data_IF_786861679470
#
_entry.id   IF_786861679470
#
_cell.length_a   1.000
_cell.length_b   1.000
_cell.length_c   1.000
_cell.angle_alpha   90.00
_cell.angle_beta   90.00
_cell.angle_gamma   90.00
#
_symmetry.space_group_name_H-M   'P 1'
#
loop_
_entity.id
_entity.type
_entity.pdbx_description
1 polymer ?
#
# COMPACT_ATOMS: atom_id res chain seq x y z
N UNK A 1 -11.26 -2.80 -4.00
CA UNK A 1 -12.43 -2.46 -5.20
C UNK A 1 -13.02 -3.34 -5.90
N UNK A 2 -11.58 -4.31 -6.83
CA UNK A 2 -12.17 -5.72 -7.69
C UNK A 2 -12.75 -6.38 -6.76
N UNK A 3 -12.71 -7.10 -5.55
CA UNK A 3 -13.33 -7.76 -4.51
C UNK A 3 -14.43 -7.32 -4.42
N UNK A 4 -15.00 -6.25 -4.10
CA UNK A 4 -16.39 -5.23 -3.72
C UNK A 4 -17.35 -5.52 -5.15
N UNK A 5 -16.60 -5.48 -6.50
CA UNK A 5 -17.11 -5.10 -7.99
C UNK A 5 -17.77 -6.60 -8.22
N UNK A 6 -16.72 -7.32 -8.44
CA UNK A 6 -16.44 -8.95 -8.23
C UNK A 6 -18.18 -9.68 -8.34
N UNK A 7 -18.55 -9.29 -7.00
CA UNK A 7 -19.79 -9.06 -6.74
C UNK A 7 -20.76 -8.67 -7.40
N UNK A 8 -20.51 -8.53 -8.15
CA UNK A 8 -21.86 -7.93 -9.53
C UNK A 8 -21.46 -7.41 -11.10
N UNK A 9 -19.98 -7.58 -11.08
CA UNK A 9 -19.96 -7.38 -12.10
C UNK A 9 -18.40 -8.16 -12.17
N UNK A 10 -18.15 -8.54 -13.53
CA UNK A 10 -17.19 -9.07 -14.63
C UNK A 10 -16.01 -8.30 -14.29
N UNK A 11 -14.60 -8.57 -13.30
CA UNK A 11 -13.83 -7.33 -13.37
C UNK A 11 -12.09 -8.01 -13.82
N UNK A 12 -11.60 -7.22 -14.29
CA UNK A 12 -10.05 -7.45 -14.11
C UNK A 12 -9.36 -6.02 -13.82
N UNK A 13 -8.43 -6.61 -12.48
CA UNK A 13 -7.70 -5.61 -11.95
C UNK A 13 -6.54 -5.70 -12.40
N UNK A 14 -5.40 -5.25 -12.36
CA UNK A 14 -3.97 -4.95 -12.42
C UNK A 14 -3.36 -5.73 -11.64
N UNK A 15 -2.79 -6.81 -12.33
CA UNK A 15 -1.86 -7.38 -10.98
C UNK A 15 -0.43 -7.01 -10.57
N UNK A 16 -0.36 -7.13 -8.79
CA UNK A 16 0.56 -6.52 -8.35
C UNK A 16 1.10 -5.06 -8.62
N UNK A 17 1.88 -4.66 -8.83
CA UNK A 17 2.19 -3.33 -9.20
C UNK A 17 2.86 -3.30 -10.86
N UNK A 18 1.62 -3.70 -11.66
CA UNK A 18 1.26 -3.26 -13.09
C UNK A 18 1.09 -2.17 -13.33
N UNK A 19 1.49 -0.94 -12.91
CA UNK A 19 0.80 0.34 -13.02
C UNK A 19 1.10 1.40 -13.78
N UNK A 20 2.54 1.19 -14.53
CA UNK A 20 3.01 1.81 -15.50
C UNK A 20 2.46 1.08 -17.09
N UNK A 21 2.82 1.73 -17.75
CA UNK A 21 2.52 1.74 -19.53
C UNK A 21 2.75 0.32 -19.68
N UNK A 22 4.30 -0.70 -19.64
CA UNK A 22 4.03 -1.67 -20.03
C UNK A 22 3.25 -2.81 -19.00
N UNK A 23 3.18 -1.97 -17.64
CA UNK A 23 1.98 -3.21 -17.33
C UNK A 23 0.63 -3.33 -17.29
N UNK A 24 0.01 -1.92 -17.37
CA UNK A 24 -1.29 -1.99 -18.33
C UNK A 24 -1.60 -2.32 -19.47
N UNK A 25 -0.56 -2.10 -20.06
CA UNK A 25 -0.59 -2.83 -21.57
C UNK A 25 -0.35 -4.43 -21.61
N UNK A 26 0.23 -4.81 -20.97
CA UNK A 26 0.16 -6.53 -20.54
C UNK A 26 -0.77 -6.88 -19.85
N UNK A 27 -1.50 -6.35 -19.05
CA UNK A 27 -2.81 -6.49 -18.50
C UNK A 27 -3.98 -6.16 -19.30
N UNK A 28 -4.36 -5.12 -19.98
CA UNK A 28 -5.06 -5.31 -21.14
C UNK A 28 -4.86 -6.61 -22.18
N UNK A 29 -3.88 -6.65 -22.93
CA UNK A 29 -3.83 -7.64 -24.06
C UNK A 29 -4.03 -8.89 -23.53
N UNK A 30 -3.22 -9.20 -22.08
CA UNK A 30 -3.38 -10.64 -21.60
C UNK A 30 -4.80 -11.09 -21.00
N UNK A 31 -5.33 -10.10 -20.27
CA UNK A 31 -6.41 -10.08 -19.25
C UNK A 31 -7.78 -9.86 -19.52
N UNK A 32 -7.91 -8.41 -20.35
CA UNK A 32 -9.25 -8.36 -20.60
C UNK A 32 -10.24 -9.15 -22.13
N UNK A 33 -11.30 -9.21 -21.59
CA UNK A 33 -12.34 -9.88 -22.67
C UNK A 33 -13.05 -9.10 -22.77
N UNK A 34 -14.10 -9.73 -24.28
CA UNK A 34 -14.82 -8.68 -24.48
C UNK A 34 -16.08 -8.80 -23.43
N UNK A 35 -15.95 -9.74 -22.21
CA UNK A 35 -16.92 -9.93 -20.84
C UNK A 35 -16.12 -9.40 -20.03
N UNK A 36 -15.02 -8.50 -19.94
CA UNK A 36 -15.01 -7.80 -18.88
C UNK A 36 -15.91 -5.94 -18.58
N UNK A 37 -16.59 -6.35 -17.46
CA UNK A 37 -17.47 -4.84 -17.73
C UNK A 37 -16.89 -3.83 -16.65
N UNK A 38 -15.92 -4.51 -15.81
CA UNK A 38 -14.89 -3.21 -15.30
C UNK A 38 -13.67 -3.44 -15.22
N UNK A 39 -12.85 -2.80 -15.23
CA UNK A 39 -11.06 -2.79 -15.68
C UNK A 39 -10.65 -1.45 -14.64
N UNK A 40 -10.24 -2.42 -13.58
CA UNK A 40 -9.43 -1.30 -12.62
C UNK A 40 -8.10 -1.15 -12.65
N UNK A 41 -7.56 0.02 -13.07
CA UNK A 41 -6.26 0.17 -13.19
C UNK A 41 -5.67 0.78 -12.09
N UNK A 42 -4.50 0.11 -11.67
CA UNK A 42 -3.56 0.84 -10.70
C UNK A 42 -2.91 2.06 -11.93
N UNK A 43 -2.75 3.14 -11.12
CA UNK A 43 -1.84 4.23 -11.92
C UNK A 43 -0.34 4.74 -10.73
N UNK A 44 0.99 4.18 -11.52
CA UNK A 44 1.78 4.91 -10.36
C UNK A 44 2.12 6.02 -11.27
N UNK A 45 3.26 7.21 -10.41
CA UNK A 45 3.82 8.10 -11.27
C UNK A 45 5.34 8.15 -10.16
N UNK A 46 6.53 8.19 -10.98
CA UNK A 46 7.39 8.64 -10.14
C UNK A 46 7.77 9.96 -10.87
N UNK A 47 7.06 10.94 -11.53
CA UNK A 47 6.91 12.49 -12.08
C UNK A 47 5.62 13.17 -12.49
N UNK A 48 5.62 14.27 -12.71
CA UNK A 48 4.97 15.04 -13.52
C UNK A 48 4.53 14.52 -14.89
N UNK A 49 3.42 14.34 -15.49
CA UNK A 49 2.57 14.54 -16.68
C UNK A 49 2.62 12.61 -16.29
N UNK A 50 3.10 11.70 -16.36
CA UNK A 50 3.27 10.15 -16.00
C UNK A 50 1.69 9.90 -16.34
N UNK A 51 0.96 10.23 -14.89
CA UNK A 51 -0.75 9.66 -14.82
C UNK A 51 -1.30 10.61 -16.20
N UNK A 52 -1.06 11.59 -16.56
CA UNK A 52 -2.27 12.24 -17.45
C UNK A 52 -1.47 11.38 -18.68
N UNK A 53 -0.57 11.09 -18.71
CA UNK A 53 0.20 10.25 -20.22
C UNK A 53 -0.64 9.01 -19.91
N UNK A 54 -1.28 8.45 -19.09
CA UNK A 54 -1.36 6.71 -18.83
C UNK A 54 -3.17 6.82 -18.91
N UNK A 55 -3.51 7.76 -18.40
CA UNK A 55 -5.29 7.91 -19.09
C UNK A 55 -5.36 9.04 -20.16
N UNK A 56 -3.99 9.10 -21.09
CA UNK A 56 -4.50 9.25 -22.43
C UNK A 56 -5.29 8.23 -23.34
N UNK A 57 -4.93 6.44 -22.84
CA UNK A 57 -5.14 5.72 -23.69
C UNK A 57 -5.87 4.90 -22.94
N UNK A 58 -5.92 5.00 -21.33
CA UNK A 58 -6.87 4.13 -20.82
C UNK A 58 -7.82 5.30 -20.10
N UNK A 59 -8.52 5.19 -20.32
CA UNK A 59 -9.53 6.37 -20.22
C UNK A 59 -10.41 5.89 -18.97
N UNK A 60 -10.60 6.70 -17.44
CA UNK A 60 -10.77 5.98 -16.37
C UNK A 60 -12.64 6.34 -16.50
N UNK A 61 -13.63 6.20 -16.23
CA UNK A 61 -15.23 6.59 -16.20
C UNK A 61 -15.03 6.72 -14.61
N UNK A 62 -14.02 6.07 -13.51
CA UNK A 62 -14.33 6.85 -12.05
C UNK A 62 -12.53 6.28 -12.00
N UNK A 63 -12.37 7.89 -11.07
CA UNK A 63 -10.50 7.85 -10.84
C UNK A 63 -10.47 7.89 -9.41
N UNK A 64 -9.63 7.61 -8.69
CA UNK A 64 -10.14 7.61 -6.77
C UNK A 64 -8.54 8.42 -6.70
N UNK A 65 -8.21 8.76 -5.42
CA UNK A 65 -6.91 9.15 -4.41
C UNK A 65 -7.09 8.58 -3.28
N UNK A 66 -6.26 7.28 -2.72
CA UNK A 66 -6.84 7.12 -1.56
C UNK A 66 -6.01 7.49 -0.55
N UNK A 67 -4.34 7.94 -0.90
CA UNK A 67 -3.79 8.70 0.25
C UNK A 67 -2.49 9.40 -0.49
N UNK A 68 -2.08 10.50 0.37
CA UNK A 68 -0.69 11.45 -0.24
C UNK A 68 0.33 11.03 0.66
N UNK A 69 1.64 10.60 0.66
CA UNK A 69 2.53 10.18 1.20
C UNK A 69 3.96 10.91 0.54
N UNK A 70 4.99 10.92 1.24
CA UNK A 70 6.43 11.25 1.09
C UNK A 70 7.05 10.43 -0.07
N UNK A 71 6.69 10.18 -1.12
CA UNK A 71 7.40 8.60 -2.08
C UNK A 71 7.67 9.69 -2.97
N UNK A 72 8.78 9.14 -3.55
CA UNK A 72 9.74 9.88 -4.95
C UNK A 72 9.97 11.20 -4.39
N UNK A 73 10.28 11.69 -3.50
CA UNK A 73 10.48 12.93 -2.72
C UNK A 73 11.72 13.53 -3.55
N UNK A 74 12.54 12.96 -3.64
CA UNK A 74 13.87 13.53 -4.89
C UNK A 74 13.30 13.78 -6.10
N UNK A 75 12.41 13.28 -6.49
CA UNK A 75 11.51 13.62 -8.27
C UNK A 75 10.91 14.74 -7.60
N UNK A 76 9.72 14.39 -7.22
CA UNK A 76 8.78 15.71 -6.70
C UNK A 76 8.85 16.51 -5.84
N UNK A 77 10.12 16.45 -5.33
CA UNK A 77 10.29 18.05 -4.21
C UNK A 77 9.58 18.25 -2.98
N UNK A 78 8.33 18.30 -3.19
CA UNK A 78 7.38 18.74 -2.38
C UNK A 78 6.20 17.51 -2.21
N UNK A 79 5.08 17.31 -1.02
CA UNK A 79 3.90 16.62 -0.98
C UNK A 79 2.89 17.57 -2.10
N UNK A 80 2.93 18.71 -1.98
CA UNK A 80 1.90 19.81 -2.93
C UNK A 80 2.32 19.07 -4.45
N UNK A 81 3.47 19.00 -5.24
CA UNK A 81 3.86 18.25 -6.48
C UNK A 81 3.13 17.18 -6.48
N UNK A 82 3.62 16.13 -5.40
CA UNK A 82 2.93 14.72 -5.27
C UNK A 82 1.19 15.16 -5.32
N UNK A 83 0.62 15.85 -4.75
CA UNK A 83 -0.70 15.90 -5.16
C UNK A 83 -1.28 16.61 -6.53
N UNK A 84 0.18 17.53 -6.86
CA UNK A 84 -0.51 18.05 -8.35
C UNK A 84 -0.61 16.91 -9.58
N UNK A 85 0.13 15.95 -9.50
CA UNK A 85 0.90 15.20 -10.26
C UNK A 85 -0.26 13.66 -10.16
N UNK A 86 -0.61 13.53 -8.68
CA UNK A 86 -1.40 12.06 -8.81
C UNK A 86 -2.77 13.15 -9.34
N UNK A 87 -3.31 14.45 -9.24
CA UNK A 87 -4.50 14.99 -9.65
C UNK A 87 -4.96 14.39 -11.49
N UNK A 88 -3.45 14.69 -11.78
CA UNK A 88 -3.70 14.00 -13.23
C UNK A 88 -4.64 13.06 -13.65
N UNK A 89 -5.24 12.35 -12.26
CA UNK A 89 -5.91 10.83 -12.85
C UNK A 89 -7.54 11.34 -12.43
N UNK A 90 -7.82 12.84 -12.80
CA UNK A 90 -8.96 13.52 -12.92
C UNK A 90 -9.45 14.22 -14.07
N UNK A 91 -8.11 14.19 -15.04
CA UNK A 91 -8.11 15.07 -16.29
C UNK A 91 -9.49 14.76 -17.18
N UNK A 92 -9.51 13.53 -17.18
CA UNK A 92 -10.74 12.86 -17.98
C UNK A 92 -11.53 12.26 -17.58
N UNK A 93 -11.73 11.64 -15.70
CA UNK A 93 -12.54 10.65 -15.24
C UNK A 93 -13.90 11.37 -15.37
N UNK A 94 -15.36 11.17 -15.28
CA UNK A 94 -16.48 11.79 -15.22
C UNK A 94 -16.87 11.48 -13.46
N UNK A 95 -16.34 10.54 -12.91
CA UNK A 95 -16.88 10.70 -11.28
C UNK A 95 -15.15 10.85 -10.85
N UNK A 96 -14.96 11.75 -9.68
CA UNK A 96 -13.49 11.46 -8.79
C UNK A 96 -14.12 10.97 -7.29
N UNK A 97 -13.59 10.55 -6.83
CA UNK A 97 -13.21 9.87 -5.77
C UNK A 97 -11.95 10.14 -4.64
N UNK A 98 -12.49 11.29 -3.66
CA UNK A 98 -11.29 11.71 -3.08
C UNK A 98 -11.28 11.35 -1.60
N UNK A 99 -9.91 10.43 -0.85
CA UNK A 99 -10.02 11.06 0.71
C UNK A 99 -9.82 12.13 1.00
N UNK A 100 -10.15 12.58 1.86
CA UNK A 100 -10.32 14.20 2.14
C UNK A 100 -9.64 14.42 3.45
N UNK A 101 -9.37 13.64 4.11
CA UNK A 101 -8.35 13.30 5.26
C UNK A 101 -6.95 13.23 4.77
N UNK A 102 -6.57 12.67 3.21
CA UNK A 102 -5.14 12.65 3.07
C UNK A 102 -4.74 14.35 2.66
N UNK A 103 -3.16 14.89 2.90
CA UNK A 103 -3.15 16.10 2.43
C UNK A 103 -3.31 16.42 1.01
N UNK A 104 -3.98 17.68 1.24
CA UNK A 104 -4.17 18.17 -0.39
C UNK A 104 -5.41 18.11 -0.96
N UNK A 105 -6.18 16.96 -0.50
CA UNK A 105 -7.09 16.28 -1.04
C UNK A 105 -8.29 16.94 -0.99
N UNK A 106 -8.76 17.50 0.04
CA UNK A 106 -9.82 18.24 0.56
C UNK A 106 -10.00 19.61 -0.77
N UNK A 107 -8.41 20.03 -0.82
CA UNK A 107 -8.83 21.23 -1.60
C UNK A 107 -8.71 20.86 -3.03
N UNK A 108 -8.21 19.63 -3.62
CA UNK A 108 -8.23 19.11 -4.60
C UNK A 108 -10.16 19.11 -4.92
N UNK A 109 -10.95 18.34 -4.14
CA UNK A 109 -12.37 17.77 -4.03
C UNK A 109 -13.06 19.62 -4.41
N UNK A 110 -12.39 20.63 -3.39
CA UNK A 110 -13.47 21.75 -3.42
C UNK A 110 -13.01 22.52 -4.97
N UNK A 111 -12.23 22.27 -5.22
CA UNK A 111 -11.42 22.56 -6.97
C UNK A 111 -12.72 22.32 -8.27
N UNK A 112 -12.75 20.69 -8.05
CA UNK A 112 -13.26 19.73 -8.91
C UNK A 112 -14.82 20.05 -8.81
N UNK A 113 -15.62 20.52 -7.70
CA UNK A 113 -16.76 20.40 -7.45
C UNK A 113 -16.99 22.08 -7.98
N UNK A 114 -16.20 23.23 -7.72
CA UNK A 114 -16.21 24.22 -8.39
C UNK A 114 -16.03 24.10 -9.69
N UNK A 115 -15.34 23.80 -10.74
CA UNK A 115 -15.22 23.45 -11.88
C UNK A 115 -16.53 22.73 -12.15
N UNK A 116 -17.29 21.94 -11.98
CA UNK A 116 -18.56 21.64 -12.09
C UNK A 116 -18.94 20.51 -13.30
N UNK A 117 -17.76 19.86 -13.89
CA UNK A 117 -17.37 18.95 -15.38
C UNK A 117 -17.71 17.66 -14.72
N UNK A 118 -17.78 17.51 -13.27
CA UNK A 118 -17.62 15.94 -12.77
C UNK A 118 -18.01 15.49 -11.52
N UNK A 119 -18.68 14.22 -11.43
CA UNK A 119 -19.20 14.18 -10.08
C UNK A 119 -17.96 13.60 -9.06
N UNK A 120 -18.10 14.76 -7.57
CA UNK A 120 -17.00 14.38 -6.79
C UNK A 120 -17.63 13.50 -5.42
N UNK A 121 -17.08 12.67 -5.19
CA UNK A 121 -17.44 11.70 -4.01
C UNK A 121 -16.12 11.69 -2.88
N UNK A 122 -16.84 12.23 -2.17
CA UNK A 122 -15.90 12.38 -0.31
C UNK A 122 -16.06 11.54 0.12
N UNK A 123 -14.46 10.86 0.82
CA UNK A 123 -14.71 9.89 1.69
C UNK A 123 -13.58 10.54 3.02
N UNK A 124 -14.11 9.79 3.95
CA UNK A 124 -13.50 10.34 5.26
C UNK A 124 -13.54 9.29 6.45
N UNK A 125 -12.46 9.03 6.94
CA UNK A 125 -12.39 8.05 8.67
C UNK A 125 -12.62 8.78 9.46
N UNK A 126 -13.05 10.37 9.81
CA UNK A 126 -13.50 11.08 10.46
C UNK A 126 -14.96 10.63 10.67
N UNK A 127 -15.86 9.98 12.13
CA UNK A 127 -17.11 10.22 11.93
C UNK A 127 -17.45 11.07 11.85
N UNK A 128 -17.17 12.77 12.72
CA UNK A 128 -17.73 13.68 12.40
C UNK A 128 -17.44 14.50 10.82
N UNK A 129 -17.12 13.92 9.95
CA UNK A 129 -17.04 14.27 8.67
C UNK A 129 -18.36 14.82 8.00
N UNK A 130 -18.48 15.35 6.97
CA UNK A 130 -19.58 15.32 6.48
C UNK A 130 -19.27 15.31 4.55
N UNK A 131 -18.11 14.01 4.98
CA UNK A 131 -17.78 12.91 3.53
C UNK A 131 -19.24 12.29 2.93
N UNK A 132 -19.43 11.92 1.28
CA UNK A 132 -20.27 11.22 1.46
C UNK A 132 -20.16 9.71 1.35
N UNK A 133 -18.95 9.65 2.09
CA UNK A 133 -18.62 7.98 2.72
C UNK A 133 -17.68 8.05 3.22
N UNK A 134 -18.33 7.11 4.67
CA UNK A 134 -17.46 7.14 5.94
C UNK A 134 -17.26 6.10 6.65
N UNK A 135 -16.23 5.56 6.83
CA UNK A 135 -15.34 4.34 7.52
C UNK A 135 -14.32 4.64 9.17
N UNK A 136 -14.95 4.40 9.93
CA UNK A 136 -14.73 4.46 11.20
C UNK A 136 -14.67 3.23 12.25
N UNK A 137 -13.76 3.07 13.32
CA UNK A 137 -14.08 2.05 14.71
C UNK A 137 -15.63 2.20 15.06
N UNK A 138 -16.70 1.46 15.24
CA UNK A 138 -17.65 1.47 16.15
C UNK A 138 -17.50 1.98 17.07
N UNK A 139 -18.29 2.75 18.06
CA UNK A 139 -17.35 3.27 19.25
C UNK A 139 -18.12 1.82 20.77
N UNK A 140 -19.18 0.83 20.04
CA UNK A 140 -19.13 -0.07 21.24
C UNK A 140 -19.67 -1.48 20.74
N UNK A 141 -19.23 -1.73 19.81
CA UNK A 141 -18.91 -3.09 19.24
C UNK A 141 -17.01 -3.24 18.33
N UNK A 142 -16.50 -4.35 17.88
CA UNK A 142 -15.29 -4.45 17.94
C UNK A 142 -15.49 -4.57 15.97
N UNK A 143 -16.44 -3.91 15.47
CA UNK A 143 -16.28 -3.68 13.95
C UNK A 143 -16.51 -2.47 13.79
N UNK A 144 -16.65 -2.25 12.24
CA UNK A 144 -16.34 -0.86 11.90
C UNK A 144 -17.67 -0.50 11.35
N UNK A 145 -17.70 0.61 11.41
CA UNK A 145 -18.99 1.47 11.18
C UNK A 145 -18.68 2.32 9.28
N UNK A 146 -19.56 1.36 8.41
CA UNK A 146 -19.37 1.92 7.04
C UNK A 146 -20.99 2.64 6.82
N UNK A 147 -20.86 4.26 6.25
CA UNK A 147 -21.63 5.59 6.32
C UNK A 147 -21.66 5.32 5.22
N UNK A 148 -22.74 5.36 4.10
CA UNK A 148 -23.00 6.01 2.85
C UNK A 148 -24.09 7.07 3.21
N UNK A 149 -23.69 8.52 3.37
CA UNK A 149 -24.45 9.53 3.11
C UNK A 149 -25.01 8.91 5.09
N UNK A 150 -26.56 9.32 5.12
CA UNK A 150 -27.48 8.80 6.23
C UNK A 150 -27.75 7.43 6.56
N UNK A 151 -27.17 6.35 5.32
CA UNK A 151 -26.95 4.80 6.33
C UNK A 151 -26.11 4.15 6.04
N UNK A 152 -25.37 4.42 7.12
CA UNK A 152 -24.83 3.42 8.13
C UNK A 152 -25.34 1.96 8.77
N UNK A 153 -24.27 1.27 8.41
CA UNK A 153 -24.22 -0.18 9.08
C UNK A 153 -22.81 -0.38 9.39
N UNK A 154 -23.07 -1.55 10.38
CA UNK A 154 -21.60 -2.20 10.69
C UNK A 154 -21.38 -3.38 10.65
N UNK A 155 -20.23 -3.19 10.05
CA UNK A 155 -19.44 -4.86 9.43
C UNK A 155 -18.48 -5.01 10.19
N UNK A 156 -18.08 -6.30 9.86
CA UNK A 156 -16.88 -6.80 10.10
C UNK A 156 -15.98 -6.67 9.09
N UNK A 157 -14.64 -6.27 9.52
CA UNK A 157 -13.49 -6.42 8.79
C UNK A 157 -11.53 -7.27 9.00
N UNK A 158 -11.02 -7.57 7.82
CA UNK A 158 -10.17 -8.22 8.35
C UNK A 158 -9.09 -6.49 9.26
N UNK A 159 -8.19 -7.67 10.11
CA UNK A 159 -7.25 -6.63 11.45
C UNK A 159 -6.61 -6.20 10.27
N UNK A 160 -5.87 -5.86 9.30
CA UNK A 160 -5.54 -5.26 8.61
C UNK A 160 -5.78 -4.15 7.68
N UNK A 161 -7.34 -4.05 7.47
CA UNK A 161 -8.04 -3.38 6.83
C UNK A 161 -7.81 -2.19 6.96
N UNK A 162 -7.25 -1.35 6.27
CA UNK A 162 -6.89 0.17 6.35
C UNK A 162 -8.11 1.09 5.85
N UNK A 163 -9.17 1.96 6.75
CA UNK A 163 -10.32 2.39 6.72
C UNK A 163 -10.55 3.43 5.36
N UNK A 164 -9.46 3.77 5.15
CA UNK A 164 -9.57 4.86 4.30
C UNK A 164 -9.28 4.01 3.29
N UNK A 165 -8.58 3.24 2.79
CA UNK A 165 -8.80 2.65 1.56
C UNK A 165 -10.00 1.73 1.30
N UNK A 166 -10.54 0.94 2.19
CA UNK A 166 -12.19 0.67 2.54
C UNK A 166 -13.35 1.70 1.72
N UNK A 167 -12.82 3.27 2.74
CA UNK A 167 -14.05 4.01 2.40
C UNK A 167 -13.98 4.61 1.07
N UNK A 168 -12.70 4.65 0.24
CA UNK A 168 -12.58 4.98 -1.52
C UNK A 168 -13.27 3.52 -1.75
N UNK A 169 -13.01 2.19 -1.43
CA UNK A 169 -13.86 1.09 -2.32
C UNK A 169 -14.99 1.23 -2.34
N UNK A 170 -15.86 1.51 -0.96
CA UNK A 170 -17.03 1.57 -0.63
C UNK A 170 -17.69 2.56 -2.13
N UNK A 171 -17.06 3.95 -1.79
CA UNK A 171 -17.07 5.43 -2.88
C UNK A 171 -17.59 5.14 -4.32
N UNK A 172 -16.08 3.63 -4.74
CA UNK A 172 -16.03 3.68 -6.17
C UNK A 172 -17.36 1.95 -6.31
N UNK A 173 -17.48 1.96 -5.37
CA UNK A 173 -18.81 0.72 -5.54
C UNK A 173 -20.26 1.23 -5.90
N UNK A 174 -20.20 2.38 -5.07
CA UNK A 174 -21.57 3.45 -4.96
C UNK A 174 -21.48 4.45 -6.82
N UNK A 175 -19.87 4.53 -7.21
CA UNK A 175 -20.07 5.14 -8.56
C UNK A 175 -20.46 4.49 -9.66
N UNK A 176 -20.16 2.86 -9.38
CA UNK A 176 -20.84 2.29 -10.36
C UNK A 176 -22.28 1.49 -9.87
N UNK A 177 -22.82 2.40 -9.39
CA UNK A 177 -24.53 2.09 -9.24
C UNK A 177 -24.65 0.76 -8.23
N UNK A 178 -23.50 -0.27 -7.57
CA UNK A 178 -24.04 -0.97 -6.75
C UNK A 178 -24.17 -0.65 -5.35
N UNK A 179 -25.51 -1.27 -5.35
CA UNK A 179 -26.32 -1.07 -3.89
C UNK A 179 -25.22 -1.34 -3.22
N UNK A 180 -25.27 -0.29 -1.75
CA UNK A 180 -25.01 -0.28 -0.59
C UNK A 180 -24.73 -1.56 0.69
N UNK A 181 -25.84 -2.27 0.56
CA UNK A 181 -25.61 -3.65 1.06
C UNK A 181 -24.92 -4.68 0.45
N UNK A 182 -24.95 -4.85 -1.08
CA UNK A 182 -24.24 -5.41 -1.69
C UNK A 182 -22.55 -5.01 -1.30
N UNK A 183 -22.17 -4.16 -1.40
CA UNK A 183 -21.00 -3.93 -0.98
C UNK A 183 -20.46 -4.16 0.18
N UNK A 184 -21.53 -3.83 1.89
CA UNK A 184 -21.15 -3.93 2.58
C UNK A 184 -20.99 -5.61 2.91
N UNK A 185 -21.86 -6.33 2.07
CA UNK A 185 -21.84 -8.16 2.54
C UNK A 185 -20.41 -8.38 2.48
N UNK A 186 -19.74 -7.57 0.88
CA UNK A 186 -18.10 -8.19 0.91
C UNK A 186 -17.39 -7.82 1.57
N UNK A 187 -17.62 -6.99 1.91
CA UNK A 187 -16.30 -6.51 3.04
C UNK A 187 -16.14 -7.18 4.06
N UNK A 188 -17.08 -8.01 4.60
CA UNK A 188 -16.84 -8.91 5.82
C UNK A 188 -16.06 -10.58 5.13
N UNK A 189 -15.82 -10.00 3.65
CA UNK A 189 -15.02 -11.87 3.30
C UNK A 189 -13.82 -10.93 2.40
N UNK A 190 -13.32 -9.71 2.78
CA UNK A 190 -12.34 -9.31 1.40
C UNK A 190 -10.91 -10.11 2.08
N UNK A 191 -10.13 -10.33 1.14
CA UNK A 191 -9.00 -11.03 1.56
C UNK A 191 -7.82 -9.93 1.88
N UNK A 192 -7.04 -10.62 2.91
CA UNK A 192 -5.81 -10.20 3.31
C UNK A 192 -5.02 -9.53 2.68
N UNK A 193 -4.20 -8.15 2.35
CA UNK A 193 -2.89 -7.96 1.49
C UNK A 193 -2.40 -9.25 1.78
N UNK A 194 -1.68 -9.53 0.36
CA UNK A 194 -0.57 -10.52 0.31
C UNK A 194 0.65 -9.61 0.42
N UNK A 195 1.87 -10.41 1.17
CA UNK A 195 3.06 -9.32 0.80
C UNK A 195 3.38 -8.27 1.90
N UNK A 196 2.33 -8.15 2.72
CA UNK A 196 1.95 -7.02 3.61
C UNK A 196 2.10 -7.19 5.39
N UNK A 197 3.13 -7.46 5.83
CA UNK A 197 2.94 -8.28 6.81
C UNK A 197 2.56 -9.09 6.95
N UNK A 198 2.58 -10.38 5.87
CA UNK A 198 2.11 -12.05 5.70
C UNK A 198 2.89 -12.73 6.44
N UNK A 199 1.91 -13.04 7.33
CA UNK A 199 2.52 -14.58 8.47
C UNK A 199 2.20 -15.67 7.89
N UNK A 200 3.32 -16.19 7.90
CA UNK A 200 3.69 -17.96 7.04
C UNK A 200 4.35 -18.87 8.44
N UNK A 201 4.08 -19.76 7.89
CA UNK A 201 5.07 -20.60 8.81
C UNK A 201 5.74 -21.32 6.99
N UNK A 202 7.00 -21.30 7.04
CA UNK A 202 7.75 -22.31 6.25
C UNK A 202 7.52 -23.99 6.92
N UNK A 203 7.26 -24.90 5.60
CA UNK A 203 7.79 -26.28 5.85
C UNK A 203 8.74 -26.66 6.61
N UNK A 204 9.62 -25.83 7.12
CA UNK A 204 10.63 -26.43 8.37
C UNK A 204 10.31 -26.03 9.54
N UNK A 205 9.40 -25.45 9.59
CA UNK A 205 8.54 -24.94 10.82
C UNK A 205 9.22 -23.14 10.88
N UNK A 206 9.51 -21.97 10.16
CA UNK A 206 10.30 -21.52 10.63
C UNK A 206 9.11 -19.84 10.24
N UNK A 207 8.89 -19.04 11.45
CA UNK A 207 7.65 -18.07 10.92
C UNK A 207 8.34 -17.06 10.10
N UNK A 208 7.51 -16.93 9.40
CA UNK A 208 8.04 -15.64 7.69
C UNK A 208 7.25 -14.52 8.23
N UNK A 209 7.43 -13.48 8.45
CA UNK A 209 6.84 -12.49 8.36
C UNK A 209 7.31 -11.40 6.69
N UNK A 210 6.63 -11.80 5.61
CA UNK A 210 6.37 -10.83 4.39
C UNK A 210 6.05 -9.32 4.17
N UNK A 211 7.09 -8.45 4.11
CA UNK A 211 6.61 -7.23 4.30
C UNK A 211 7.06 -6.72 2.86
N UNK A 212 7.60 -7.57 1.94
CA UNK A 212 8.33 -6.99 0.80
C UNK A 212 7.60 -6.03 -0.11
N UNK A 213 6.15 -5.98 -0.19
CA UNK A 213 5.66 -5.24 -1.35
C UNK A 213 6.35 -3.76 -1.66
N UNK A 214 6.09 -2.75 -0.40
CA UNK A 214 6.66 -1.52 -0.33
C UNK A 214 6.94 -0.73 0.91
N UNK A 215 8.27 -0.53 1.51
CA UNK A 215 8.87 0.10 2.46
C UNK A 215 8.23 1.83 2.99
N UNK A 216 8.22 2.37 3.67
CA UNK A 216 8.23 3.54 4.08
C UNK A 216 8.72 3.31 6.05
N UNK A 217 8.85 4.23 6.58
CA UNK A 217 9.72 4.45 7.98
C UNK A 217 8.11 3.92 8.44
N UNK A 218 7.07 4.28 9.02
CA UNK A 218 5.86 3.72 9.75
C UNK A 218 5.58 2.52 9.14
N UNK A 219 5.60 2.04 8.32
CA UNK A 219 5.54 0.18 8.08
C UNK A 219 6.79 -0.53 8.25
N UNK A 220 7.62 0.02 8.36
CA UNK A 220 9.10 -1.12 8.72
C UNK A 220 8.69 -0.72 10.26
N UNK A 221 8.57 0.04 10.79
CA UNK A 221 8.46 0.19 12.45
C UNK A 221 7.44 -0.86 12.54
N UNK A 222 6.16 -0.77 11.84
CA UNK A 222 5.11 -2.06 12.61
C UNK A 222 5.31 -3.33 11.91
N UNK A 223 6.50 -3.74 10.94
CA UNK A 223 6.95 -4.64 10.84
C UNK A 223 7.78 -5.17 12.09
N UNK A 224 8.98 -4.38 11.89
CA UNK A 224 9.44 -4.78 13.50
C UNK A 224 8.90 -5.29 15.16
N UNK A 225 7.60 -4.61 15.00
CA UNK A 225 6.82 -4.56 16.04
C UNK A 225 6.22 -5.94 15.81
N UNK A 226 5.81 -6.51 14.91
CA UNK A 226 5.34 -7.53 15.08
C UNK A 226 6.38 -8.88 14.71
N UNK A 227 7.70 -8.40 14.37
CA UNK A 227 8.59 -9.50 14.73
C UNK A 227 9.07 -9.85 16.12
N UNK A 228 9.25 -8.70 16.51
CA UNK A 228 9.62 -8.93 18.12
C UNK A 228 8.35 -9.55 19.38
N UNK A 229 7.22 -9.19 18.84
CA UNK A 229 6.16 -10.07 19.28
C UNK A 229 6.26 -11.50 19.23
N UNK A 230 6.61 -11.80 17.63
CA UNK A 230 6.34 -13.22 17.14
C UNK A 230 7.42 -13.73 18.25
N UNK A 231 6.97 -15.09 18.74
CA UNK A 231 7.74 -16.21 19.63
C UNK A 231 8.67 -16.49 19.06
N UNK A 232 10.14 -16.59 19.57
CA UNK A 232 11.29 -16.97 18.25
C UNK A 232 12.11 -17.19 19.19
N UNK A 233 13.16 -18.03 19.29
CA UNK A 233 14.23 -18.80 19.63
C UNK A 233 15.14 -18.09 19.03
N UNK A 234 15.42 -17.63 17.77
CA UNK A 234 16.30 -16.86 16.79
C UNK A 234 15.11 -15.86 15.73
N UNK A 235 15.85 -14.53 16.22
CA UNK A 235 15.10 -13.62 15.00
C UNK A 235 16.02 -12.82 13.91
N UNK A 236 15.66 -12.93 12.49
CA UNK A 236 15.97 -12.01 11.50
C UNK A 236 15.83 -11.26 11.14
N UNK A 237 16.17 -10.21 9.97
CA UNK A 237 15.45 -9.04 9.56
C UNK A 237 16.38 -9.19 8.11
N UNK A 238 15.80 -9.54 7.23
CA UNK A 238 16.42 -9.32 5.86
C UNK A 238 15.99 -8.15 5.25
N UNK A 239 16.66 -7.48 4.87
CA UNK A 239 16.98 -6.01 4.16
C UNK A 239 17.35 -5.67 2.99
N UNK A 240 17.09 -4.28 2.11
CA UNK A 240 17.76 -4.03 1.32
C UNK A 240 17.98 -2.20 1.75
N UNK A 241 16.71 -2.11 2.67
CA UNK A 241 16.92 -0.59 3.07
C UNK A 241 15.33 0.35 2.38
N UNK A 242 15.13 1.24 2.47
CA UNK A 242 14.14 1.71 2.36
C UNK A 242 14.68 2.88 0.90
N UNK A 243 13.99 3.26 -0.17
CA UNK A 243 14.59 3.91 -1.15
C UNK A 243 13.79 5.50 -0.94
N UNK A 244 13.78 6.21 -2.08
CA UNK A 244 13.11 7.75 -2.33
C UNK A 244 12.59 8.21 -1.06
N UNK A 245 13.20 8.48 -0.24
CA UNK A 245 13.16 9.34 1.06
C UNK A 245 14.10 10.70 0.46
N UNK A 246 14.46 11.08 -0.69
CA UNK A 246 15.33 11.61 -0.47
C UNK A 246 16.36 12.53 0.40
N UNK A 247 16.46 13.83 0.87
CA UNK A 247 17.84 13.73 1.53
C UNK A 247 17.75 13.16 3.22
N UNK A 248 16.05 12.81 3.78
CA UNK A 248 16.17 11.85 4.58
C UNK A 248 16.62 10.40 4.35
N UNK A 249 16.96 10.05 3.06
CA UNK A 249 17.25 8.32 2.86
C UNK A 249 18.46 7.84 3.99
N UNK A 250 19.07 8.65 4.20
CA UNK A 250 19.88 8.02 4.67
C UNK A 250 19.90 7.60 6.00
N UNK A 251 19.41 8.95 7.05
CA UNK A 251 18.89 8.93 8.26
C UNK A 251 17.89 7.86 8.52
N UNK A 252 16.81 7.61 7.43
CA UNK A 252 15.78 6.59 7.81
C UNK A 252 16.14 5.23 7.73
N UNK A 253 17.22 4.86 7.15
CA UNK A 253 17.59 4.08 6.80
C UNK A 253 18.88 3.47 8.24
N UNK A 254 19.17 4.37 8.58
CA UNK A 254 20.21 4.19 9.99
C UNK A 254 19.29 4.03 11.29
N UNK A 255 18.06 4.72 11.12
CA UNK A 255 16.98 4.59 11.96
C UNK A 255 16.27 3.98 12.21
N UNK A 256 16.01 2.96 10.92
CA UNK A 256 15.52 1.85 10.79
C UNK A 256 16.45 0.41 11.60
N UNK A 257 17.72 0.60 10.78
CA UNK A 257 18.54 -0.66 11.13
C UNK A 257 18.98 -0.68 12.47
N UNK A 258 18.96 0.41 13.44
CA UNK A 258 19.09 0.59 15.01
C UNK A 258 18.31 0.10 15.21
N UNK A 259 16.63 0.34 14.89
CA UNK A 259 16.02 -0.21 16.00
C UNK A 259 15.89 -2.28 15.18
N UNK A 260 15.94 -2.27 14.08
CA UNK A 260 16.10 -3.54 13.63
C UNK A 260 17.01 -4.48 14.59
N UNK A 261 18.46 -3.63 14.97
CA UNK A 261 19.27 -4.35 15.80
C UNK A 261 19.11 -5.30 17.26
N UNK A 262 18.02 -3.78 17.63
CA UNK A 262 17.44 -3.97 18.98
C UNK A 262 16.12 -5.21 18.82
N UNK A 263 15.91 -5.42 17.87
CA UNK A 263 14.65 -6.38 17.93
C UNK A 263 14.81 -7.82 17.04
N UNK A 264 16.31 -7.82 16.50
CA UNK A 264 16.50 -8.94 15.56
C UNK A 264 18.19 -9.49 16.50
N UNK A 265 18.22 -10.83 16.62
CA UNK A 265 19.72 -11.43 16.50
C UNK A 265 20.29 -11.39 15.33
N UNK A 266 20.14 -11.62 14.40
CA UNK A 266 20.65 -11.25 12.83
C UNK A 266 20.00 -9.87 11.97
N UNK A 267 20.94 -8.94 11.60
CA UNK A 267 20.17 -8.51 10.11
C UNK A 267 20.84 -8.67 8.90
N UNK A 268 20.43 -8.97 8.24
CA UNK A 268 21.09 -9.43 6.64
C UNK A 268 20.45 -8.07 5.82
N UNK A 269 21.80 -7.49 5.63
CA UNK A 269 21.60 -6.55 4.65
C UNK A 269 21.87 -6.46 3.06
N UNK A 270 20.89 -6.45 2.47
CA UNK A 270 21.37 -6.95 0.96
C UNK A 270 21.52 -6.06 -0.17
N UNK A 271 22.10 -6.01 -0.84
CA UNK A 271 22.88 -5.28 -1.92
C UNK A 271 23.25 -3.96 -1.58
N UNK A 272 23.99 -3.51 -2.36
CA UNK A 272 25.22 -1.26 -2.07
C UNK A 272 23.91 -0.30 -1.76
N UNK A 273 22.77 0.24 -2.36
CA UNK A 273 22.02 0.97 -2.15
C UNK A 273 21.97 1.45 -0.53
N UNK A 274 21.48 1.35 0.21
CA UNK A 274 21.53 1.77 1.56
C UNK A 274 22.41 0.92 2.23
N UNK A 275 23.38 0.52 1.95
CA UNK A 275 24.73 -0.31 2.91
C UNK A 275 25.16 0.39 4.26
N UNK A 276 25.63 1.23 3.71
CA UNK A 276 26.85 2.25 4.35
C UNK A 276 25.45 3.39 5.60
N UNK A 277 24.05 3.15 4.88
CA UNK A 277 23.38 3.97 6.36
C UNK A 277 22.83 2.51 7.17
N UNK A 278 22.58 1.69 6.56
CA UNK A 278 22.26 0.47 7.45
C UNK A 278 23.07 0.00 8.17
N UNK A 279 24.23 0.02 7.92
CA UNK A 279 25.69 -0.58 8.62
C UNK A 279 25.88 0.45 10.01
N UNK A 280 25.94 1.69 9.96
CA UNK A 280 25.91 2.24 10.62
C UNK A 280 24.74 2.77 11.51
N UNK A 281 23.70 2.26 11.25
CA UNK A 281 22.40 2.03 12.34
C UNK A 281 22.71 0.55 13.05
N UNK A 282 22.77 -0.48 12.38
CA UNK A 282 22.72 -1.82 12.85
C UNK A 282 24.21 -2.13 14.27
N UNK A 283 24.90 -1.23 13.86
CA UNK A 283 26.24 -1.11 14.55
C UNK A 283 25.78 -0.54 15.92
N UNK A 284 24.88 -0.10 16.33
CA UNK A 284 24.53 0.35 17.34
C UNK A 284 24.02 -0.60 18.22
N UNK A 285 23.09 -2.16 17.91
CA UNK A 285 22.45 -2.68 18.09
C UNK A 285 23.22 -3.66 18.64
N UNK A 286 23.16 -5.02 18.73
CA UNK A 286 23.87 -6.28 19.52
C UNK A 286 23.80 -7.16 18.53
N UNK A 287 23.23 -7.28 16.92
CA UNK A 287 22.60 -7.95 16.44
C UNK A 287 24.12 -8.37 15.32
N UNK A 288 24.19 -9.37 15.18
CA UNK A 288 25.38 -10.24 13.98
C UNK A 288 24.54 -9.49 12.76
N UNK A 289 25.33 -8.78 11.59
CA UNK A 289 25.01 -7.85 10.75
C UNK A 289 25.95 -8.40 9.78
N UNK A 290 25.38 -9.16 8.44
CA UNK A 290 25.41 -10.15 7.30
C UNK A 290 25.26 -9.30 6.22
N UNK A 291 26.32 -9.31 5.20
CA UNK A 291 26.21 -8.32 3.86
C UNK A 291 26.37 -9.61 3.22
N UNK A 292 24.46 -9.62 2.06
CA UNK A 292 24.64 -9.92 0.94
C UNK A 292 24.54 -9.00 -0.62
N UNK A 293 24.92 -9.88 -1.55
CA UNK A 293 24.77 -9.20 -2.80
C UNK A 293 23.27 -9.51 -3.37
N UNK A 294 22.77 -10.55 -3.10
CA UNK A 294 21.33 -10.45 -3.90
C UNK A 294 20.41 -10.80 -2.77
N UNK A 295 19.10 -10.96 -3.40
CA UNK A 295 18.12 -11.56 -2.31
C UNK A 295 18.60 -12.83 -2.53
N UNK A 296 18.81 -13.57 -3.19
CA UNK A 296 18.72 -15.18 -3.70
C UNK A 296 19.75 -15.22 -2.50
N UNK A 297 20.94 -14.55 -2.42
CA UNK A 297 22.20 -15.00 -1.44
C UNK A 297 21.30 -14.76 -0.03
N UNK A 298 20.77 -13.67 0.53
CA UNK A 298 19.81 -13.82 1.23
C UNK A 298 18.79 -14.59 1.89
N UNK A 299 18.15 -15.08 0.99
CA UNK A 299 17.26 -16.38 1.09
C UNK A 299 18.34 -17.81 1.22
N UNK A 300 19.11 -18.20 0.40
CA UNK A 300 19.72 -19.20 0.90
C UNK A 300 20.36 -19.13 1.88
N UNK A 301 21.08 -17.76 2.72
CA UNK A 301 21.24 -17.98 4.32
C UNK A 301 20.38 -18.22 5.29
N UNK A 302 19.14 -18.14 4.56
CA UNK A 302 18.05 -18.02 5.85
C UNK A 302 17.95 -19.64 6.04
N UNK A 303 17.84 -19.95 4.76
CA UNK A 303 17.25 -21.48 4.57
C UNK A 303 18.41 -22.84 5.63
N UNK A 304 19.65 -22.00 5.29
CA UNK A 304 20.97 -22.81 5.68
C UNK A 304 21.07 -22.45 7.37
N UNK A 305 20.42 -21.35 8.03
CA UNK A 305 20.85 -20.65 9.50
C UNK A 305 19.17 -20.63 10.46
N UNK A 306 18.12 -20.81 9.34
CA UNK A 306 17.07 -21.15 11.16
C UNK A 306 16.51 -22.33 10.25
N UNK A 307 15.79 -22.52 11.43
CA UNK A 307 15.38 -24.05 12.05
C UNK A 307 13.86 -23.91 12.50
N UNK A 308 13.08 -24.57 12.82
CA UNK A 308 11.61 -24.66 13.34
C UNK A 308 12.17 -23.95 14.71
N UNK A 309 10.50 -22.73 14.69
CA UNK A 309 10.94 -21.84 16.18
C UNK A 309 11.30 -20.70 15.52
N UNK A 310 12.34 -20.58 14.93
CA UNK A 310 13.09 -19.36 14.52
C UNK A 310 11.58 -18.29 13.73
N UNK A 311 12.40 -16.90 13.33
CA UNK A 311 11.64 -16.04 12.94
C UNK A 311 12.37 -14.85 11.61
N UNK A 312 12.01 -14.92 10.19
CA UNK A 312 12.71 -13.99 9.48
C UNK A 312 11.65 -13.29 9.23
N UNK A 313 11.89 -11.61 9.43
CA UNK A 313 11.14 -11.06 8.39
C UNK A 313 12.06 -10.51 7.62
N UNK A 314 11.09 -10.54 6.05
CA UNK A 314 11.67 -9.78 5.12
C UNK A 314 11.23 -8.41 4.77
N UNK A 315 12.03 -7.36 4.61
CA UNK A 315 11.37 -6.17 4.77
C UNK A 315 11.90 -4.96 3.44
N UNK A 316 10.79 -5.01 2.87
CA UNK A 316 10.89 -4.51 1.92
C UNK A 316 11.89 -5.16 0.21
N UNK A 317 11.65 -4.79 -0.56
CA UNK A 317 12.32 -5.17 -2.13
C UNK A 317 12.76 -4.23 -3.14
N UNK A 318 13.65 -3.77 -2.99
CA UNK A 318 14.33 -2.73 -4.47
C UNK A 318 14.10 -3.57 -5.76
N UNK A 319 13.55 -2.63 -6.35
CA UNK A 319 13.60 -3.14 -8.21
C UNK A 319 15.35 -3.36 -8.40
N UNK A 320 14.91 -4.14 -9.76
CA UNK A 320 16.15 -4.13 -10.63
C UNK A 320 17.28 -3.55 -10.59
N UNK A 321 17.02 -1.80 -10.94
CA UNK A 321 17.67 -0.69 -11.00
C UNK A 321 18.63 -0.28 -10.20
N UNK A 322 18.18 -0.66 -9.04
CA UNK A 322 19.19 -0.29 -7.26
C UNK A 322 20.12 -1.20 -7.53
N UNK A 323 21.40 -0.95 -6.86
CA UNK A 323 22.24 -1.91 -7.05
C UNK A 323 23.21 -2.43 -5.33
#
# INVERSE_FOLDING_TARGET
>A
VRHIVEGTRSVVASPASFNNTAGLSRTVNEHLSPDTEVFVAEMGTYGPGEIRDLCSWVKPDVSALCAIGPVHLERMGSLDNIVAAKSEIFDTAGVAVLNIDAHGLAAVAERLRHAGDKRVITTSTNPDSDADVRVFPAQHSDGVRVCVGNDCDTVDLPADAIHSNVAVAVAIGCALDIPVDKVRLRLGTLPGAGHRRERSVSPTGVNIIDDTYNSNPAGAAAALDALGATPAARRVVVTPGMVEMGAQQAKANEEFAESAAAVADVVLIVGQTNRKALLAGASRGAAEVIQTRTRTEAVEWVRRNLDAGDAVLYENDLPDHYP
#
